data_IF_600988988594
#
_entry.id   IF_600988988594
#
_cell.length_a   1.000
_cell.length_b   1.000
_cell.length_c   1.000
_cell.angle_alpha   90.00
_cell.angle_beta   90.00
_cell.angle_gamma   90.00
#
_symmetry.space_group_name_H-M   'P 1'
#
loop_
_entity.id
_entity.type
_entity.pdbx_description
1 polymer ?
#
# COMPACT_ATOMS: atom_id res chain seq x y z
N UNK A 1 32.81 -32.36 68.72
CA UNK A 1 31.83 -31.67 68.05
C UNK A 1 31.69 -30.60 67.68
N UNK A 2 32.37 -30.72 66.46
CA UNK A 2 32.52 -29.21 65.71
C UNK A 2 31.93 -28.98 64.67
N UNK A 3 30.99 -28.06 64.66
CA UNK A 3 30.19 -26.97 63.58
C UNK A 3 30.89 -26.67 62.90
N UNK A 4 30.69 -26.55 61.75
CA UNK A 4 30.93 -25.58 60.37
C UNK A 4 30.30 -24.92 59.88
N UNK A 5 30.46 -23.42 59.66
CA UNK A 5 29.59 -22.90 58.68
C UNK A 5 29.48 -22.78 57.68
N UNK A 6 28.20 -23.28 56.94
CA UNK A 6 28.44 -23.16 55.41
C UNK A 6 28.00 -21.62 54.79
N UNK A 7 29.72 -21.61 53.80
CA UNK A 7 29.32 -20.40 53.39
C UNK A 7 28.36 -20.28 52.17
N UNK A 8 27.29 -19.20 51.56
CA UNK A 8 26.70 -19.08 50.58
C UNK A 8 27.39 -18.29 49.90
N UNK A 9 28.31 -18.57 48.76
CA UNK A 9 28.40 -17.60 47.62
C UNK A 9 27.39 -17.13 47.12
N UNK A 10 26.86 -15.72 47.05
CA UNK A 10 25.83 -15.66 46.02
C UNK A 10 26.73 -14.39 44.77
N UNK A 11 26.65 -15.53 43.84
CA UNK A 11 26.84 -15.04 42.84
C UNK A 11 26.16 -14.06 42.34
N UNK A 12 26.54 -12.62 41.99
CA UNK A 12 25.67 -11.79 41.33
C UNK A 12 26.28 -11.93 39.93
N UNK A 13 25.47 -12.15 38.82
CA UNK A 13 25.25 -12.25 37.40
C UNK A 13 24.54 -10.90 37.25
N UNK A 14 25.91 -10.05 37.03
CA UNK A 14 25.09 -8.83 36.64
C UNK A 14 25.29 -8.55 34.72
N UNK A 15 24.20 -9.51 33.70
CA UNK A 15 24.09 -9.60 32.81
C UNK A 15 23.65 -7.99 32.27
N UNK A 16 24.66 -7.73 31.30
CA UNK A 16 24.25 -6.38 30.98
C UNK A 16 23.44 -6.95 29.28
N UNK A 17 22.21 -6.32 29.78
CA UNK A 17 21.26 -7.17 28.48
C UNK A 17 21.32 -5.44 27.66
N UNK A 18 22.36 -5.35 26.70
CA UNK A 18 22.65 -4.13 25.53
C UNK A 18 21.50 -5.12 24.46
N UNK A 19 20.50 -4.52 24.87
CA UNK A 19 19.51 -4.54 23.61
C UNK A 19 19.99 -3.82 22.50
N UNK A 20 20.82 -3.94 21.65
CA UNK A 20 20.91 -3.32 20.96
C UNK A 20 19.60 -3.29 19.74
N UNK A 21 18.99 -1.84 19.74
CA UNK A 21 17.93 -1.44 18.57
C UNK A 21 19.03 -1.33 17.35
N UNK A 22 19.25 -2.49 16.41
CA UNK A 22 19.51 -2.44 15.54
C UNK A 22 18.39 -1.02 14.60
N UNK A 23 18.66 -0.21 14.47
CA UNK A 23 18.37 1.08 13.70
C UNK A 23 18.32 0.39 12.43
N UNK A 24 17.78 -0.33 11.76
CA UNK A 24 17.70 -0.54 10.22
C UNK A 24 18.18 0.98 9.13
N UNK A 25 19.20 0.60 9.04
CA UNK A 25 19.93 2.46 8.41
C UNK A 25 19.43 2.04 7.10
N UNK A 26 18.17 2.94 6.29
CA UNK A 26 18.09 3.20 4.82
C UNK A 26 19.05 2.54 4.07
N UNK A 27 18.45 1.02 3.37
CA UNK A 27 19.08 1.06 2.44
C UNK A 27 19.06 1.57 1.35
N UNK A 28 20.15 2.25 0.90
CA UNK A 28 20.68 3.00 -0.21
C UNK A 28 20.20 1.97 -1.16
N UNK A 29 18.90 2.76 -2.13
CA UNK A 29 19.22 2.21 -3.81
C UNK A 29 20.43 2.14 -4.58
N UNK A 30 20.47 1.74 -5.05
CA UNK A 30 21.48 1.15 -6.17
C UNK A 30 21.76 2.52 -7.07
N UNK A 31 22.39 3.36 -7.28
CA UNK A 31 23.27 4.48 -7.78
C UNK A 31 21.97 5.73 -7.23
N UNK A 32 21.43 5.76 -6.16
CA UNK A 32 21.26 7.00 -5.23
C UNK A 32 22.40 7.21 -3.96
N UNK A 33 22.96 8.84 -4.93
CA UNK A 33 23.94 9.30 -3.50
C UNK A 33 23.31 9.99 -2.40
N UNK A 34 23.77 9.94 -1.21
CA UNK A 34 23.32 10.76 0.00
C UNK A 34 23.40 12.37 -0.67
N UNK A 35 22.50 13.03 0.25
CA UNK A 35 22.68 14.45 0.26
C UNK A 35 23.86 14.79 1.11
N UNK A 36 25.58 15.30 0.40
CA UNK A 36 25.92 15.41 1.22
C UNK A 36 25.77 16.53 2.20
N UNK A 37 26.33 16.57 3.98
CA UNK A 37 26.59 17.98 4.56
C UNK A 37 26.77 19.11 4.33
N UNK A 38 28.00 18.97 3.25
CA UNK A 38 28.69 19.89 2.52
C UNK A 38 27.98 20.93 0.87
N UNK A 39 26.66 20.28 0.79
CA UNK A 39 26.05 20.26 -0.47
C UNK A 39 25.37 21.36 -0.62
N UNK A 40 25.91 22.05 -1.68
CA UNK A 40 24.93 23.78 -1.95
C UNK A 40 23.22 23.59 -2.27
N UNK A 41 22.72 24.35 -1.89
CA UNK A 41 21.41 24.11 -2.12
C UNK A 41 20.97 24.40 -3.54
N UNK A 42 21.86 24.52 -4.54
CA UNK A 42 21.29 23.44 -6.35
C UNK A 42 21.49 22.40 -6.10
N UNK A 43 22.49 21.72 -5.16
CA UNK A 43 22.69 20.53 -5.33
C UNK A 43 21.83 19.40 -4.57
N UNK A 44 21.29 20.50 -2.93
CA UNK A 44 20.35 19.76 -2.20
C UNK A 44 19.16 19.23 -3.66
N UNK A 45 18.42 20.59 -3.80
CA UNK A 45 17.28 20.40 -4.58
C UNK A 45 17.92 19.64 -6.07
N UNK A 46 18.71 19.29 -7.12
CA UNK A 46 18.57 18.38 -7.59
C UNK A 46 18.86 17.17 -7.21
N UNK A 47 19.32 16.93 -5.83
CA UNK A 47 19.06 15.56 -5.52
C UNK A 47 17.97 14.92 -4.90
N UNK A 48 16.89 15.51 -5.23
CA UNK A 48 15.63 15.35 -4.73
C UNK A 48 14.23 15.69 -6.24
N UNK A 49 15.01 15.78 -6.99
CA UNK A 49 14.05 16.41 -8.10
C UNK A 49 13.50 15.35 -8.70
N UNK A 50 13.79 14.27 -8.95
CA UNK A 50 13.57 13.17 -9.74
C UNK A 50 12.38 13.10 -10.04
N UNK A 51 11.40 12.72 -9.05
CA UNK A 51 9.53 12.73 -8.79
C UNK A 51 8.97 12.82 -7.50
N UNK A 52 8.41 14.13 -7.52
CA UNK A 52 7.97 15.53 -6.62
C UNK A 52 6.22 15.45 -6.87
N UNK A 53 5.46 15.70 -5.93
CA UNK A 53 4.55 16.51 -5.73
C UNK A 53 4.11 18.09 -6.64
N UNK A 54 3.42 17.42 -7.53
CA UNK A 54 2.72 19.07 -8.26
C UNK A 54 1.70 19.38 -7.40
N UNK A 55 0.80 20.14 -8.96
CA UNK A 55 -0.36 20.51 -7.86
C UNK A 55 -1.45 19.35 -7.50
N UNK A 56 -2.31 19.90 -6.31
CA UNK A 56 -3.53 19.70 -5.75
C UNK A 56 -4.37 19.05 -7.02
N UNK A 57 -4.83 17.92 -7.15
CA UNK A 57 -5.93 17.73 -8.34
C UNK A 57 -7.48 17.41 -7.40
N UNK A 58 -7.71 18.02 -6.33
CA UNK A 58 -8.89 17.66 -5.89
C UNK A 58 -10.06 18.41 -6.62
N UNK A 59 -11.33 17.46 -7.07
CA UNK A 59 -12.29 18.43 -7.79
C UNK A 59 -12.87 18.93 -6.84
N UNK A 60 -13.88 20.31 -7.63
CA UNK A 60 -14.66 21.40 -6.95
C UNK A 60 -15.39 20.25 -5.90
N UNK A 61 -16.49 19.28 -6.60
CA UNK A 61 -17.18 18.44 -6.11
C UNK A 61 -17.10 16.94 -6.53
N UNK A 62 -17.70 16.07 -5.84
CA UNK A 62 -17.60 14.21 -6.08
C UNK A 62 -18.92 14.09 -7.17
N UNK A 63 -19.19 12.70 -7.50
CA UNK A 63 -19.77 12.85 -8.09
C UNK A 63 -21.09 12.61 -7.95
N UNK A 64 -22.30 13.18 -8.11
CA UNK A 64 -24.05 13.44 -7.53
C UNK A 64 -23.75 14.02 -6.23
N UNK A 65 -23.50 15.10 -6.00
CA UNK A 65 -22.91 15.60 -5.05
C UNK A 65 -22.10 14.91 -3.86
N UNK A 66 -21.67 14.06 -3.74
CA UNK A 66 -20.83 13.43 -2.91
C UNK A 66 -20.08 14.69 -2.03
N UNK A 67 -19.89 14.22 -0.73
CA UNK A 67 -19.06 14.46 0.34
C UNK A 67 -17.75 14.23 0.44
N UNK A 68 -17.16 13.25 0.26
CA UNK A 68 -16.28 12.23 0.19
C UNK A 68 -15.74 11.46 -0.63
N UNK A 69 -14.94 11.03 -1.20
CA UNK A 69 -14.70 10.10 -1.62
C UNK A 69 -13.58 9.04 -0.74
N UNK A 70 -14.38 7.55 -0.78
CA UNK A 70 -13.83 6.10 0.27
C UNK A 70 -13.41 5.62 -0.88
N UNK A 71 -12.05 5.42 -1.12
CA UNK A 71 -11.17 3.73 -1.76
C UNK A 71 -11.07 3.24 -0.47
N UNK A 72 -11.02 1.85 -1.11
CA UNK A 72 -10.75 0.70 -0.12
C UNK A 72 -9.88 -0.18 -1.25
N UNK A 73 -8.98 -0.42 -0.58
CA UNK A 73 -7.85 -1.04 -1.40
C UNK A 73 -7.08 -2.11 -0.85
N UNK A 74 -6.33 -3.23 -1.30
CA UNK A 74 -5.73 -4.27 -1.08
C UNK A 74 -4.40 -4.42 -1.86
N UNK A 75 -3.27 -4.67 -1.14
CA UNK A 75 -2.54 -5.26 -1.94
C UNK A 75 -2.58 -6.94 -1.37
N UNK A 76 -2.25 -7.64 -2.52
CA UNK A 76 -2.76 -8.81 -2.53
C UNK A 76 -1.37 -9.73 -2.34
N UNK A 77 -0.44 -9.36 -1.44
CA UNK A 77 0.81 -9.94 -1.90
C UNK A 77 1.14 -11.41 -1.49
N UNK A 78 0.23 -11.83 -0.17
CA UNK A 78 0.22 -13.74 -0.23
C UNK A 78 1.98 -13.63 -0.26
N UNK A 79 1.80 -14.80 -0.55
CA UNK A 79 3.52 -15.73 -0.77
C UNK A 79 4.70 -14.43 -1.19
N UNK A 80 4.02 -13.89 -2.13
CA UNK A 80 5.23 -12.94 -2.50
C UNK A 80 6.00 -12.00 -1.65
N UNK A 81 5.09 -11.65 -0.57
CA UNK A 81 5.81 -11.12 0.57
C UNK A 81 7.33 -11.55 1.30
N UNK A 82 7.74 -12.97 1.34
CA UNK A 82 8.29 -13.57 1.37
C UNK A 82 8.86 -14.35 0.47
N UNK A 83 9.58 -14.08 -0.56
CA UNK A 83 9.74 -14.43 -2.25
C UNK A 83 11.42 -15.21 -1.89
N UNK A 84 11.80 -13.77 -1.15
CA UNK A 84 13.43 -13.66 -0.61
C UNK A 84 14.00 -14.52 0.31
N UNK A 85 12.81 -15.44 1.38
CA UNK A 85 12.97 -15.98 2.28
C UNK A 85 11.86 -17.44 2.43
N UNK A 86 11.52 -18.17 1.47
CA UNK A 86 10.53 -19.14 0.98
C UNK A 86 10.33 -20.01 2.60
N UNK A 87 10.37 -19.63 3.51
CA UNK A 87 10.59 -20.61 4.20
C UNK A 87 8.77 -21.21 4.76
N UNK A 88 8.43 -22.46 5.41
CA UNK A 88 6.85 -22.74 5.39
C UNK A 88 6.14 -22.26 5.84
N UNK A 89 6.93 -21.18 7.20
CA UNK A 89 5.83 -20.57 8.59
C UNK A 89 5.81 -19.81 7.87
N UNK A 90 6.46 -18.60 7.22
CA UNK A 90 6.00 -17.28 6.97
C UNK A 90 5.12 -17.68 5.41
N UNK A 91 5.51 -18.35 4.72
CA UNK A 91 4.62 -18.80 2.96
C UNK A 91 2.88 -19.10 3.33
N UNK A 92 2.67 -19.53 5.00
CA UNK A 92 1.90 -19.78 5.24
C UNK A 92 0.55 -18.98 5.61
N UNK A 93 1.75 -17.62 5.93
CA UNK A 93 0.65 -16.71 6.05
C UNK A 93 0.17 -16.08 5.17
N UNK A 94 0.92 -16.22 4.02
CA UNK A 94 0.42 -15.66 2.43
C UNK A 94 -0.45 -16.34 2.21
N UNK A 95 -0.56 -17.99 2.47
CA UNK A 95 -1.75 -18.84 1.80
C UNK A 95 -3.08 -18.94 2.56
N UNK A 96 -3.00 -18.44 3.87
CA UNK A 96 -3.82 -18.05 4.78
C UNK A 96 -4.60 -16.57 3.64
N UNK A 97 -3.87 -16.03 3.52
CA UNK A 97 -4.32 -14.66 2.81
C UNK A 97 -5.05 -14.88 1.79
N UNK A 98 -4.69 -16.17 0.54
CA UNK A 98 -5.66 -16.33 -0.63
C UNK A 98 -6.79 -17.09 -0.15
N UNK A 99 -6.42 -18.11 0.64
CA UNK A 99 -7.41 -19.52 0.76
C UNK A 99 -8.77 -18.97 2.08
N UNK A 100 -8.38 -18.15 2.93
CA UNK A 100 -9.17 -17.97 4.24
C UNK A 100 -9.68 -16.58 4.06
N UNK A 101 -9.03 -15.40 3.98
CA UNK A 101 -8.74 -13.92 4.14
C UNK A 101 -9.43 -13.37 2.94
N UNK A 102 -9.00 -13.97 2.05
CA UNK A 102 -9.44 -13.13 0.38
C UNK A 102 -11.15 -13.14 0.48
N UNK A 103 -11.86 -14.66 0.77
CA UNK A 103 -13.00 -14.70 0.67
C UNK A 103 -13.78 -14.27 1.60
N UNK A 104 -13.42 -14.19 2.69
CA UNK A 104 -14.13 -13.22 3.85
C UNK A 104 -14.39 -11.98 3.12
N UNK A 105 -12.93 -11.71 3.32
CA UNK A 105 -13.55 -9.95 2.35
C UNK A 105 -14.11 -9.49 1.71
N UNK A 106 -14.11 -10.50 0.28
CA UNK A 106 -15.20 -10.31 -0.44
C UNK A 106 -16.50 -10.68 -0.30
N UNK A 107 -16.50 -11.50 0.42
CA UNK A 107 -18.20 -11.70 1.04
C UNK A 107 -18.89 -10.56 1.78
N UNK A 108 -17.84 -9.47 2.73
CA UNK A 108 -18.21 -8.45 3.43
C UNK A 108 -18.23 -7.61 2.45
N UNK A 109 -17.79 -7.28 1.35
CA UNK A 109 -17.51 -6.08 0.32
C UNK A 109 -18.91 -6.29 -0.44
N UNK A 110 -19.20 -7.72 -1.06
CA UNK A 110 -20.25 -8.40 -1.73
C UNK A 110 -21.26 -7.83 -1.27
N UNK A 111 -22.14 -8.23 0.31
CA UNK A 111 -23.21 -8.10 1.19
C UNK A 111 -22.98 -6.45 1.34
N UNK A 112 -22.28 -5.78 1.23
CA UNK A 112 -22.18 -4.28 1.57
C UNK A 112 -22.39 -3.32 0.32
N UNK A 113 -22.22 -4.21 -0.61
CA UNK A 113 -21.74 -3.58 -2.00
C UNK A 113 -20.94 -2.47 -2.40
N UNK A 114 -20.24 -2.72 -1.38
CA UNK A 114 -18.70 -1.58 -1.79
C UNK A 114 -17.49 -1.91 -2.92
N UNK A 115 -17.33 -0.81 -3.52
CA UNK A 115 -16.67 -1.60 -4.63
C UNK A 115 -14.97 -1.55 -3.70
N UNK A 116 -14.06 -1.66 -4.20
CA UNK A 116 -12.63 -2.09 -3.75
C UNK A 116 -11.62 -1.97 -5.17
N UNK A 117 -10.13 -1.81 -4.52
CA UNK A 117 -9.03 -2.10 -5.86
C UNK A 117 -7.95 -3.16 -4.85
N UNK A 118 -7.51 -3.92 -6.20
CA UNK A 118 -6.75 -5.06 -5.57
C UNK A 118 -5.69 -4.86 -6.26
N UNK A 119 -4.50 -4.64 -6.07
CA UNK A 119 -2.85 -4.62 -6.43
C UNK A 119 -2.46 -6.03 -6.47
N UNK A 120 -1.97 -6.91 -7.48
CA UNK A 120 -2.11 -8.10 -7.25
C UNK A 120 -0.28 -8.25 -8.54
N UNK A 121 0.21 -8.73 -7.20
CA UNK A 121 1.73 -9.40 -7.90
C UNK A 121 1.45 -10.60 -8.37
N UNK A 122 2.04 -10.61 -9.92
CA UNK A 122 1.58 -11.84 -10.55
C UNK A 122 2.19 -13.20 -9.90
N UNK A 123 2.91 -13.36 -9.03
CA UNK A 123 3.48 -14.46 -8.13
C UNK A 123 2.31 -15.04 -7.53
N UNK A 124 1.11 -14.00 -6.86
CA UNK A 124 0.28 -14.10 -5.77
C UNK A 124 -0.61 -14.92 -6.64
N UNK A 125 -1.38 -14.24 -8.15
CA UNK A 125 -1.99 -14.79 -9.00
C UNK A 125 -1.58 -16.53 -9.58
N UNK A 126 -0.39 -16.02 -9.50
CA UNK A 126 0.18 -17.45 -10.61
C UNK A 126 -0.08 -18.98 -9.25
N UNK A 127 0.03 -18.65 -7.79
CA UNK A 127 0.14 -19.47 -7.07
C UNK A 127 -1.31 -19.95 -6.49
N UNK A 128 -2.15 -19.03 -6.89
CA UNK A 128 -3.62 -19.08 -6.48
C UNK A 128 -4.62 -18.59 -7.56
N UNK A 129 -4.46 -19.28 -8.67
CA UNK A 129 -5.29 -19.17 -9.79
C UNK A 129 -6.90 -18.73 -10.13
N UNK A 130 -7.83 -19.33 -8.93
CA UNK A 130 -8.82 -19.00 -8.78
C UNK A 130 -9.03 -17.93 -7.91
N UNK A 131 -7.96 -16.91 -7.80
CA UNK A 131 -8.14 -15.27 -6.99
C UNK A 131 -8.60 -14.45 -7.65
N UNK A 132 -8.12 -14.06 -8.79
CA UNK A 132 -8.50 -13.31 -9.59
C UNK A 132 -10.12 -13.52 -10.26
N UNK A 133 -10.36 -14.50 -10.44
CA UNK A 133 -11.63 -15.03 -10.79
C UNK A 133 -13.10 -14.75 -9.95
N UNK A 134 -12.63 -14.80 -8.68
CA UNK A 134 -12.96 -14.72 -7.41
C UNK A 134 -13.39 -13.08 -6.91
N UNK A 135 -12.42 -12.52 -7.30
CA UNK A 135 -12.38 -10.68 -7.03
C UNK A 135 -13.50 -9.78 -8.52
N UNK A 136 -12.72 -10.95 -9.58
CA UNK A 136 -13.87 -9.90 -10.85
C UNK A 136 -15.18 -10.33 -10.54
N UNK A 137 -15.76 -11.92 -9.40
CA UNK A 137 -17.48 -12.55 -9.43
C UNK A 137 -18.09 -11.04 -9.93
N UNK A 138 -18.14 -10.02 -8.69
CA UNK A 138 -19.18 -9.33 -8.73
C UNK A 138 -18.80 -8.13 -9.75
N UNK A 139 -17.88 -8.25 -10.67
CA UNK A 139 -18.00 -6.95 -11.23
C UNK A 139 -17.90 -5.76 -10.90
N UNK A 140 -17.82 -5.28 -9.53
CA UNK A 140 -17.58 -4.64 -9.02
C UNK A 140 -15.89 -3.88 -8.33
N UNK A 141 -15.35 -4.77 -8.44
CA UNK A 141 -13.59 -4.30 -7.79
C UNK A 141 -12.88 -4.33 -9.15
N UNK A 142 -11.33 -3.62 -9.07
CA UNK A 142 -10.47 -2.92 -9.61
C UNK A 142 -9.59 -4.09 -8.95
N UNK A 143 -9.06 -4.42 -10.46
CA UNK A 143 -7.12 -4.84 -10.67
C UNK A 143 -6.60 -3.76 -11.17
N UNK A 144 -5.51 -4.12 -10.53
CA UNK A 144 -4.02 -3.19 -10.23
C UNK A 144 -2.40 -4.00 -10.60
N UNK A 145 -1.76 -3.19 -10.97
CA UNK A 145 -0.44 -3.89 -11.21
C UNK A 145 0.02 -3.75 -9.22
N UNK A 146 0.78 -4.85 -9.05
CA UNK A 146 1.92 -4.55 -7.77
C UNK A 146 3.04 -5.59 -8.02
N UNK A 147 3.64 -5.34 -9.33
CA UNK A 147 5.06 -5.99 -9.70
C UNK A 147 4.52 -7.43 -10.11
N UNK A 148 5.94 -8.06 -10.14
CA UNK A 148 5.69 -9.39 -10.54
C UNK A 148 5.84 -10.24 -10.03
N UNK A 149 6.83 -10.10 -8.33
CA UNK A 149 6.92 -10.89 -7.24
C UNK A 149 7.31 -9.88 -6.06
N UNK A 150 6.20 -9.17 -6.02
CA UNK A 150 6.52 -7.83 -5.27
C UNK A 150 7.86 -7.29 -4.96
N UNK A 151 8.73 -7.53 -6.26
CA UNK A 151 9.92 -6.68 -6.08
C UNK A 151 9.73 -5.47 -5.59
N UNK A 152 11.25 -4.79 -5.46
CA UNK A 152 10.84 -3.47 -4.96
C UNK A 152 11.65 -2.64 -6.10
N UNK A 153 11.19 -1.58 -6.79
CA UNK A 153 11.99 -1.25 -7.69
C UNK A 153 13.22 -0.62 -7.79
N UNK A 154 13.39 0.08 -6.77
CA UNK A 154 14.61 0.65 -6.45
C UNK A 154 15.92 -0.36 -6.38
N UNK A 155 15.72 -1.54 -6.00
CA UNK A 155 16.21 -2.51 -5.84
C UNK A 155 17.05 -3.17 -7.25
N UNK A 156 15.79 -3.29 -8.55
CA UNK A 156 16.44 -3.79 -9.42
C UNK A 156 17.58 -2.86 -9.96
N UNK A 157 18.06 -1.97 -9.83
CA UNK A 157 19.31 -1.44 -10.65
C UNK A 157 19.31 -1.01 -12.05
N UNK A 158 18.29 -1.43 -13.03
CA UNK A 158 18.36 -1.90 -14.28
C UNK A 158 16.76 -1.27 -14.71
N UNK A 159 16.59 -0.10 -15.38
CA UNK A 159 15.55 0.24 -16.21
C UNK A 159 14.98 -0.69 -17.17
N UNK A 160 15.70 -1.18 -17.65
CA UNK A 160 15.47 -1.95 -18.99
C UNK A 160 14.84 -3.58 -18.42
N UNK A 161 15.55 -4.11 -17.36
CA UNK A 161 14.64 -4.85 -16.30
C UNK A 161 13.34 -4.72 -16.00
N UNK A 162 13.50 -3.30 -15.39
CA UNK A 162 12.22 -2.45 -14.41
C UNK A 162 10.69 -2.68 -15.25
N UNK A 163 11.31 -2.18 -16.37
CA UNK A 163 10.44 -2.21 -17.80
C UNK A 163 10.07 -3.30 -18.25
N UNK A 164 10.61 -4.60 -18.48
CA UNK A 164 10.60 -5.91 -18.74
C UNK A 164 9.50 -6.27 -17.82
N UNK A 165 9.60 -6.37 -16.33
CA UNK A 165 9.02 -6.88 -15.31
C UNK A 165 7.55 -6.33 -14.89
N UNK A 166 7.49 -4.48 -15.46
CA UNK A 166 6.20 -4.23 -15.78
C UNK A 166 5.64 -4.57 -16.57
N UNK A 167 6.15 -4.63 -17.85
CA UNK A 167 5.48 -4.85 -19.30
C UNK A 167 4.59 -6.44 -18.83
N UNK A 168 5.53 -7.42 -18.56
CA UNK A 168 4.95 -8.96 -18.25
C UNK A 168 3.97 -8.91 -17.43
N UNK A 169 4.31 -8.13 -16.07
CA UNK A 169 3.15 -7.96 -15.08
C UNK A 169 1.72 -7.35 -15.75
N UNK A 170 2.26 -6.26 -16.61
CA UNK A 170 0.61 -5.97 -17.30
C UNK A 170 -0.07 -6.92 -18.29
N UNK A 171 0.82 -7.65 -19.15
CA UNK A 171 0.23 -8.70 -19.77
C UNK A 171 -0.40 -9.97 -19.47
N UNK A 172 0.21 -10.50 -18.00
CA UNK A 172 -0.42 -11.66 -17.38
C UNK A 172 -1.58 -10.92 -16.90
N UNK A 173 -1.56 -9.94 -15.93
CA UNK A 173 -3.28 -9.64 -15.27
C UNK A 173 -4.39 -9.03 -16.74
N UNK A 174 -3.71 -8.64 -17.67
CA UNK A 174 -4.45 -8.35 -19.00
C UNK A 174 -5.13 -9.22 -19.40
N UNK A 175 -4.34 -10.97 -19.41
CA UNK A 175 -4.65 -12.24 -20.20
C UNK A 175 -5.69 -12.49 -18.89
N UNK A 176 -5.70 -12.30 -17.72
CA UNK A 176 -6.17 -12.77 -16.54
C UNK A 176 -7.69 -12.26 -16.23
N UNK A 177 -7.77 -11.59 -16.76
CA UNK A 177 -8.86 -10.49 -16.35
C UNK A 177 -9.72 -9.99 -17.79
N UNK A 178 -9.05 -10.35 -19.02
CA UNK A 178 -9.68 -9.61 -20.20
C UNK A 178 -9.69 -7.92 -20.21
N UNK A 179 -8.95 -7.56 -19.02
CA UNK A 179 -8.58 -6.13 -19.25
C UNK A 179 -7.63 -5.25 -18.85
N UNK A 180 -7.12 -4.32 -19.70
CA UNK A 180 -5.82 -3.76 -19.28
C UNK A 180 -6.14 -3.28 -17.50
N UNK A 181 -4.80 -3.51 -16.92
CA UNK A 181 -5.04 -2.57 -15.53
C UNK A 181 -4.99 -1.05 -15.90
N UNK A 182 -5.37 -0.32 -15.34
CA UNK A 182 -5.39 1.17 -15.40
C UNK A 182 -4.44 1.97 -14.50
N UNK A 183 -4.28 1.37 -13.16
CA UNK A 183 -3.97 1.98 -12.22
C UNK A 183 -2.57 1.02 -12.05
N UNK A 184 -1.52 1.38 -11.03
CA UNK A 184 -0.18 0.41 -9.98
C UNK A 184 -0.35 0.93 -9.32
N UNK A 185 0.07 0.10 -8.35
CA UNK A 185 1.01 0.26 -6.60
C UNK A 185 2.18 -0.23 -6.88
N UNK A 186 3.41 0.52 -6.73
CA UNK A 186 4.69 -0.20 -6.49
C UNK A 186 4.96 -0.98 -5.29
N UNK A 187 5.36 -2.54 -5.48
CA UNK A 187 5.70 -2.51 -4.39
C UNK A 187 6.43 -2.41 -3.31
N UNK A 188 6.08 -2.41 -2.41
CA UNK A 188 6.82 -1.70 -0.86
C UNK A 188 6.28 0.10 -0.91
N UNK A 189 5.55 0.53 -1.85
CA UNK A 189 5.41 1.63 -2.46
C UNK A 189 6.85 2.59 -2.39
N UNK A 190 7.45 1.82 -3.46
CA UNK A 190 9.01 1.79 -3.57
C UNK A 190 9.18 2.13 -5.48
N UNK A 191 9.70 3.48 -5.48
CA UNK A 191 9.87 3.51 -6.98
C UNK A 191 12.00 4.08 -6.82
N UNK A 192 12.11 3.37 -7.94
CA UNK A 192 13.29 3.60 -8.70
C UNK A 192 13.55 5.25 -9.44
N UNK A 193 14.82 5.59 -9.76
CA UNK A 193 14.61 6.61 -10.56
C UNK A 193 13.94 6.73 -11.74
N UNK A 194 13.61 5.16 -12.14
CA UNK A 194 13.16 5.11 -13.57
C UNK A 194 12.05 4.87 -13.75
N UNK A 195 10.72 4.49 -12.46
CA UNK A 195 9.14 3.78 -12.55
C UNK A 195 8.40 4.85 -12.72
N UNK A 196 8.63 6.25 -12.51
CA UNK A 196 7.72 7.23 -13.35
C UNK A 196 7.35 7.77 -15.00
N UNK A 197 8.82 7.58 -15.38
CA UNK A 197 8.79 7.42 -16.65
C UNK A 197 8.20 6.63 -17.12
N UNK A 198 8.73 4.82 -16.49
CA UNK A 198 7.86 3.45 -17.17
C UNK A 198 6.32 3.97 -16.80
N UNK A 199 5.86 4.06 -16.06
CA UNK A 199 4.50 4.00 -15.26
C UNK A 199 3.90 4.74 -16.90
N UNK A 200 4.60 5.96 -17.00
CA UNK A 200 3.61 7.06 -17.94
C UNK A 200 4.12 6.30 -19.65
N UNK A 201 5.18 5.97 -20.09
CA UNK A 201 5.58 4.97 -21.45
C UNK A 201 4.25 3.59 -21.36
N UNK A 202 4.21 2.98 -20.19
CA UNK A 202 3.54 1.77 -20.18
C UNK A 202 1.52 2.40 -20.50
N UNK A 203 1.28 4.08 -20.13
CA UNK A 203 0.06 4.57 -20.13
C UNK A 203 -0.71 4.06 -19.30
N UNK A 204 -0.34 3.97 -18.04
CA UNK A 204 -1.10 4.07 -16.69
C UNK A 204 -1.58 5.33 -16.31
N UNK A 205 -2.55 5.38 -16.13
CA UNK A 205 -4.12 6.89 -15.52
C UNK A 205 -3.51 7.24 -14.32
N UNK A 206 -3.25 5.98 -13.04
CA UNK A 206 -2.80 6.69 -11.70
C UNK A 206 -1.92 5.96 -11.51
N UNK A 207 -0.93 6.55 -10.65
CA UNK A 207 -0.61 5.60 -9.59
C UNK A 207 -0.99 5.91 -7.80
N UNK A 208 -0.42 5.04 -7.11
CA UNK A 208 -1.39 5.01 -5.43
C UNK A 208 0.33 4.55 -4.97
N UNK A 209 0.97 5.34 -4.88
CA UNK A 209 2.55 4.76 -4.30
C UNK A 209 2.96 5.76 -3.14
N UNK A 210 2.51 7.06 -3.63
CA UNK A 210 3.14 7.70 -2.85
C UNK A 210 2.41 8.80 -1.83
N UNK A 211 3.08 9.56 -1.21
CA UNK A 211 2.21 10.27 0.21
C UNK A 211 2.64 11.90 0.56
N UNK A 212 2.89 12.45 -0.52
CA UNK A 212 2.98 14.01 -0.40
C UNK A 212 1.34 14.40 -0.21
N UNK A 213 0.53 14.24 -0.08
CA UNK A 213 -0.91 15.23 0.12
C UNK A 213 -1.61 14.18 0.47
N UNK A 214 -2.67 14.54 1.01
CA UNK A 214 -4.21 13.56 1.71
C UNK A 214 -5.24 13.44 0.59
N UNK A 215 -5.30 14.53 -0.72
CA UNK A 215 -5.86 14.60 -2.13
C UNK A 215 -4.92 14.24 -2.93
N UNK A 216 -6.11 13.58 -4.06
CA UNK A 216 -5.19 13.58 -5.50
C UNK A 216 -4.36 14.98 -5.85
N UNK A 217 -3.47 14.08 -6.40
CA UNK A 217 -2.01 15.58 -6.88
C UNK A 217 -1.41 14.82 -8.29
N UNK A 218 -0.80 15.84 -8.87
CA UNK A 218 0.18 15.05 -10.22
C UNK A 218 1.36 15.52 -9.72
N UNK A 219 2.01 14.14 -9.97
CA UNK A 219 3.35 13.93 -9.95
C UNK A 219 4.22 14.61 -11.36
N UNK A 220 5.14 15.24 -10.84
CA UNK A 220 6.17 15.59 -11.53
C UNK A 220 7.60 14.77 -11.71
N UNK A 221 7.94 14.79 -12.91
CA UNK A 221 9.17 14.43 -13.86
C UNK A 221 10.20 15.03 -13.67
N UNK A 222 11.12 15.81 -12.88
CA UNK A 222 12.27 16.53 -12.78
C UNK A 222 11.57 18.06 -13.16
N UNK A 223 10.66 18.07 -12.30
CA UNK A 223 9.95 19.53 -11.88
C UNK A 223 9.03 19.67 -13.40
N UNK A 224 8.51 19.07 -14.01
CA UNK A 224 7.57 18.96 -15.20
C UNK A 224 6.72 17.99 -14.96
N UNK A 225 5.10 18.53 -15.26
CA UNK A 225 4.15 17.90 -15.25
C UNK A 225 3.99 16.99 -16.05
N UNK A 226 3.88 15.57 -15.28
CA UNK A 226 4.04 14.12 -15.45
C UNK A 226 2.03 13.79 -16.42
N UNK A 227 1.36 13.84 -16.19
CA UNK A 227 0.06 14.08 -16.47
C UNK A 227 -0.62 12.88 -15.77
N UNK A 228 0.03 12.15 -14.66
CA UNK A 228 -0.31 11.27 -14.23
C UNK A 228 -0.35 11.78 -12.61
N UNK A 229 -1.79 10.96 -12.57
CA UNK A 229 -2.51 11.17 -10.71
C UNK A 229 -2.01 9.96 -10.12
N UNK A 230 -1.92 10.84 -8.62
CA UNK A 230 -1.19 10.16 -7.39
C UNK A 230 -2.50 9.77 -6.62
N UNK A 231 -3.38 9.01 -6.67
CA UNK A 231 -3.81 8.80 -5.37
C UNK A 231 -3.13 8.36 -4.05
N UNK A 232 -2.97 9.60 -3.38
CA UNK A 232 -1.84 8.63 -2.20
C UNK A 232 -2.08 8.32 -0.95
N UNK A 233 -1.14 7.01 -0.74
CA UNK A 233 -1.74 6.47 -0.05
C UNK A 233 -0.38 6.91 1.27
N UNK A 234 -1.12 5.98 2.68
CA UNK A 234 0.02 6.99 4.32
C UNK A 234 -0.32 5.44 4.83
N UNK A 235 0.80 5.59 5.68
CA UNK A 235 1.16 4.46 6.69
C UNK A 235 0.29 4.61 7.92
N UNK A 236 -0.76 5.69 7.84
CA UNK A 236 -1.93 5.77 9.13
C UNK A 236 -2.81 5.30 8.37
N UNK A 237 -2.99 5.49 7.34
CA UNK A 237 -3.99 4.24 6.89
C UNK A 237 -3.84 3.03 6.39
N UNK A 238 -3.09 2.15 6.86
CA UNK A 238 -2.35 0.80 6.46
C UNK A 238 -2.38 -0.26 7.62
N UNK A 239 -2.75 -1.01 7.09
CA UNK A 239 -3.10 -2.41 8.07
C UNK A 239 -1.66 -2.78 8.69
N UNK A 240 -0.46 -3.19 7.17
CA UNK A 240 1.05 -3.72 7.47
C UNK A 240 1.88 -3.08 9.17
N UNK A 241 1.85 -1.77 8.96
CA UNK A 241 2.29 -0.77 10.05
C UNK A 241 2.00 -1.29 11.56
N UNK A 242 0.63 -1.90 11.76
CA UNK A 242 -0.05 -2.18 13.22
C UNK A 242 -0.03 -3.38 13.16
N UNK A 243 -0.26 -4.59 12.27
CA UNK A 243 -0.01 -5.62 12.24
C UNK A 243 0.21 -6.72 12.19
N UNK A 244 1.66 -6.11 11.94
CA UNK A 244 2.49 -7.17 10.93
C UNK A 244 3.79 -7.39 12.32
N UNK A 245 4.08 -8.46 12.52
CA UNK A 245 5.08 -8.43 14.07
C UNK A 245 6.48 -7.40 14.25
N UNK A 246 6.93 -7.74 12.77
CA UNK A 246 8.30 -7.15 12.54
C UNK A 246 8.19 -5.32 12.21
N UNK A 247 7.28 -4.89 11.87
CA UNK A 247 6.78 -4.04 11.85
C UNK A 247 6.52 -2.94 13.41
N UNK A 248 5.74 -3.71 13.76
CA UNK A 248 4.67 -3.17 14.97
C UNK A 248 5.06 -3.45 16.49
N UNK A 249 5.90 -4.42 16.30
CA UNK A 249 6.65 -4.71 17.66
C UNK A 249 5.81 -5.52 18.65
N UNK A 250 4.38 -4.73 19.18
CA UNK A 250 3.59 -5.20 19.71
C UNK A 250 2.04 -4.95 18.53
N UNK A 251 1.39 -5.70 18.72
CA UNK A 251 -0.37 -6.03 18.35
C UNK A 251 -0.89 -5.06 18.71
N UNK A 252 -1.12 -3.90 18.55
CA UNK A 252 -2.48 -2.85 19.02
C UNK A 252 -3.83 -3.60 18.85
N UNK A 253 -4.87 -3.51 19.57
CA UNK A 253 -6.33 -4.08 19.39
C UNK A 253 -6.74 -3.97 18.15
N UNK A 254 -7.68 -4.60 17.59
CA UNK A 254 -8.35 -4.03 16.98
C UNK A 254 -9.39 -2.88 16.56
N UNK A 255 -10.07 -2.41 17.93
CA UNK A 255 -10.57 -1.32 18.43
C UNK A 255 -9.45 0.23 18.04
N UNK A 256 -8.27 -0.41 18.36
CA UNK A 256 -7.64 0.91 18.71
C UNK A 256 -7.19 0.91 17.32
N UNK A 257 -7.11 0.68 16.26
CA UNK A 257 -6.94 0.70 14.75
C UNK A 257 -8.43 0.71 14.19
N UNK A 258 -9.08 0.40 14.86
CA UNK A 258 -10.24 1.56 14.03
C UNK A 258 -10.53 2.34 14.28
N UNK A 259 -10.31 2.87 15.44
CA UNK A 259 -10.27 4.42 16.08
C UNK A 259 -9.68 5.35 15.21
N UNK A 260 -8.53 4.40 14.84
CA UNK A 260 -7.37 5.89 13.96
C UNK A 260 -7.96 5.64 12.71
N UNK A 261 -8.39 4.75 12.11
CA UNK A 261 -9.07 4.84 10.72
C UNK A 261 -10.58 5.56 10.51
N UNK A 262 -11.37 5.34 12.09
CA UNK A 262 -12.23 6.76 11.59
C UNK A 262 -11.91 7.87 12.09
N UNK A 263 -10.79 8.41 12.57
CA UNK A 263 -10.89 9.86 13.02
C UNK A 263 -10.01 10.22 11.72
N UNK A 264 -9.11 9.26 10.90
CA UNK A 264 -8.85 9.72 9.50
C UNK A 264 -9.49 9.92 8.45
N UNK A 265 -11.13 9.19 8.44
CA UNK A 265 -12.28 9.15 7.60
C UNK A 265 -13.00 10.54 8.07
N UNK A 266 -12.76 11.13 9.41
CA UNK A 266 -13.74 12.06 9.62
C UNK A 266 -13.27 13.28 9.42
N UNK A 267 -11.68 13.11 9.58
CA UNK A 267 -11.14 14.14 8.77
C UNK A 267 -10.86 14.57 7.37
N UNK A 268 -11.05 13.85 6.70
CA UNK A 268 -11.14 13.38 5.20
C UNK A 268 -12.80 14.05 4.50
N UNK A 269 -13.93 13.85 5.62
CA UNK A 269 -15.17 13.57 5.33
C UNK A 269 -15.49 15.05 5.67
N UNK A 270 -14.80 15.87 6.71
CA UNK A 270 -14.90 17.32 7.05
C UNK A 270 -14.24 17.91 6.04
N UNK A 271 -13.48 17.75 5.49
CA UNK A 271 -12.54 18.62 4.30
C UNK A 271 -13.51 18.11 2.87
N UNK A 272 -14.13 17.34 2.75
CA UNK A 272 -14.56 17.18 1.06
C UNK A 272 -13.29 16.34 0.37
N UNK A 273 -13.11 15.30 1.26
CA UNK A 273 -11.35 15.08 0.58
C UNK A 273 -11.52 13.68 -0.21
N UNK A 274 -10.33 12.88 -0.14
CA UNK A 274 -10.10 11.60 0.12
C UNK A 274 -9.78 10.63 0.52
N UNK A 275 -10.61 9.73 1.39
CA UNK A 275 -10.12 8.83 2.39
C UNK A 275 -10.19 7.56 1.48
N UNK A 276 -8.21 6.83 1.66
CA UNK A 276 -7.89 5.68 0.97
C UNK A 276 -7.18 4.57 1.97
N UNK A 277 -8.11 3.64 2.48
CA UNK A 277 -7.80 2.71 2.95
C UNK A 277 -6.88 1.50 2.64
N UNK A 278 -5.48 1.13 2.90
CA UNK A 278 -4.54 0.08 2.15
C UNK A 278 -4.70 -1.05 3.19
N UNK A 279 -4.86 -1.94 2.84
CA UNK A 279 -4.99 -3.21 4.13
C UNK A 279 -4.53 -4.71 2.65
N UNK A 280 -4.29 -5.80 3.90
CA UNK A 280 -3.61 -6.79 3.23
C UNK A 280 -4.22 -7.99 3.46
N UNK A 281 -5.07 -8.56 2.36
CA UNK A 281 -5.62 -9.87 2.86
C UNK A 281 -4.79 -10.65 3.97
N UNK A 282 -3.85 -11.49 3.76
CA UNK A 282 -3.33 -12.03 4.78
C UNK A 282 -2.98 -11.09 6.50
N UNK A 283 -3.22 -9.95 6.96
CA UNK A 283 -3.23 -9.21 7.61
C UNK A 283 -4.71 -8.67 8.48
N UNK A 284 -5.72 -7.89 7.19
CA UNK A 284 -6.90 -7.81 7.86
C UNK A 284 -8.05 -9.12 7.91
N UNK A 285 -7.90 -10.08 7.24
CA UNK A 285 -8.60 -10.65 6.85
C UNK A 285 -8.49 -11.53 8.06
N UNK A 286 -7.97 -12.01 9.26
CA UNK A 286 -8.41 -12.05 10.79
C UNK A 286 -9.76 -11.69 11.12
N UNK A 287 -9.84 -13.26 12.02
CA UNK A 287 -11.49 -13.04 12.52
C UNK A 287 -11.52 -11.43 13.32
N UNK A 288 -10.55 -11.18 14.29
CA UNK A 288 -10.98 -9.84 14.99
C UNK A 288 -10.47 -8.27 14.18
N UNK A 289 -9.92 -8.66 13.32
CA UNK A 289 -9.81 -7.68 12.81
C UNK A 289 -10.68 -7.75 11.29
N UNK A 290 -11.25 -8.22 10.61
CA UNK A 290 -12.26 -8.30 9.66
C UNK A 290 -13.23 -7.60 10.64
N UNK A 291 -13.71 -7.87 12.27
CA UNK A 291 -15.04 -7.14 12.44
C UNK A 291 -14.77 -5.44 12.89
N UNK A 292 -13.50 -5.35 12.49
CA UNK A 292 -13.35 -3.60 12.69
C UNK A 292 -13.69 -3.28 11.88
N UNK A 293 -12.77 -4.11 10.54
CA UNK A 293 -13.09 -3.46 9.06
C UNK A 293 -14.87 -3.01 8.41
N UNK A 294 -15.24 -4.55 8.95
CA UNK A 294 -16.97 -4.36 8.86
C UNK A 294 -17.67 -2.88 9.54
N UNK A 295 -17.30 -2.61 10.82
CA UNK A 295 -18.21 -1.79 11.87
C UNK A 295 -17.26 -0.79 11.54
N UNK A 296 -16.06 -0.23 10.87
CA UNK A 296 -15.89 0.92 9.81
C UNK A 296 -16.61 1.54 8.28
N UNK A 297 -16.70 -0.18 7.63
CA UNK A 297 -17.35 -0.01 6.45
C UNK A 297 -18.87 0.54 7.22
N UNK A 298 -19.66 0.44 8.25
CA UNK A 298 -20.35 0.26 8.40
C UNK A 298 -21.11 2.01 8.88
N UNK A 299 -20.39 2.37 9.28
CA UNK A 299 -19.85 3.87 9.47
C UNK A 299 -19.85 4.80 8.58
N UNK A 300 -19.09 4.04 7.84
CA UNK A 300 -19.47 5.37 6.68
C UNK A 300 -19.78 5.63 5.90
N UNK A 301 -20.91 4.27 5.87
CA UNK A 301 -22.12 4.39 5.08
C UNK A 301 -22.94 4.98 6.16
N UNK A 302 -23.20 4.93 6.84
CA UNK A 302 -23.78 5.89 8.08
C UNK A 302 -23.84 7.42 7.25
N UNK A 303 -23.23 7.68 6.76
CA UNK A 303 -22.69 9.32 6.72
C UNK A 303 -23.34 9.25 5.27
N UNK A 304 -23.82 10.71 4.93
CA UNK A 304 -24.32 10.80 3.91
C UNK A 304 -23.54 11.68 2.78
N UNK A 305 -23.48 11.35 1.83
CA UNK A 305 -22.94 12.10 0.66
C UNK A 305 -21.78 11.01 0.79
N UNK A 306 -21.51 10.15 1.31
CA UNK A 306 -20.14 9.43 0.87
C UNK A 306 -20.08 8.50 -0.49
N UNK A 307 -19.06 8.06 -1.31
CA UNK A 307 -18.91 8.29 -2.37
C UNK A 307 -17.83 7.06 -2.41
N UNK A 308 -18.52 5.64 -2.18
CA UNK A 308 -17.56 4.50 -2.60
C UNK A 308 -17.20 4.12 -3.72
N UNK A 309 -15.65 4.21 -4.13
CA UNK A 309 -15.81 3.81 -5.61
C UNK A 309 -14.05 3.23 -5.42
N UNK A 310 -13.64 2.21 -6.54
CA UNK A 310 -12.52 2.00 -6.88
C UNK A 310 -11.15 3.24 -7.13
N UNK A 311 -10.42 3.02 -7.02
CA UNK A 311 -9.19 4.10 -7.49
C UNK A 311 -9.29 4.38 -9.36
N UNK A 312 -9.45 3.33 -9.87
CA UNK A 312 -9.51 3.83 -11.52
C UNK A 312 -10.91 4.70 -11.95
N UNK A 313 -11.89 4.51 -10.72
CA UNK A 313 -13.11 5.30 -10.71
C UNK A 313 -12.95 6.90 -10.15
N UNK A 314 -11.84 6.92 -9.35
CA UNK A 314 -11.67 8.23 -8.53
C UNK A 314 -10.51 9.23 -9.51
N UNK A 315 -9.47 8.16 -10.10
CA UNK A 315 -8.60 8.57 -10.99
C UNK A 315 -9.51 9.49 -12.30
N UNK A 316 -10.25 8.68 -12.86
CA UNK A 316 -10.74 9.00 -14.18
C UNK A 316 -11.66 10.16 -13.87
N UNK A 317 -12.51 10.34 -12.63
CA UNK A 317 -13.21 11.26 -12.38
C UNK A 317 -12.23 12.51 -12.18
N UNK A 318 -11.28 12.73 -11.50
CA UNK A 318 -10.23 13.56 -11.18
C UNK A 318 -9.56 13.36 -12.51
N UNK A 319 -8.98 13.06 -13.59
CA UNK A 319 -8.61 13.53 -14.72
C UNK A 319 -9.75 14.18 -15.57
N UNK A 320 -10.72 13.88 -15.64
CA UNK A 320 -12.01 14.44 -16.17
C UNK A 320 -11.97 15.86 -15.81
N UNK A 321 -12.02 15.88 -14.31
CA UNK A 321 -12.33 17.45 -13.51
C UNK A 321 -11.27 18.45 -13.79
N UNK A 322 -9.93 17.67 -14.35
CA UNK A 322 -8.32 18.59 -12.97
C UNK A 322 -7.46 18.55 -14.13
N UNK A 323 -7.43 17.78 -15.20
CA UNK A 323 -6.14 17.39 -16.54
C UNK A 323 -6.93 17.92 -17.82
N UNK A 324 -8.03 17.61 -17.98
CA UNK A 324 -8.65 17.95 -19.33
C UNK A 324 -9.08 19.12 -19.52
N UNK A 325 -8.44 20.13 -18.84
CA UNK A 325 -9.11 21.64 -19.42
C UNK A 325 -7.68 22.21 -19.71
N UNK A 326 -7.15 21.64 -20.15
CA UNK A 326 -5.33 22.23 -20.91
C UNK A 326 -5.11 21.61 -22.12
#
# INVERSE_FOLDING_TARGET
MRLFPTAVIVASVAGALATGIASAQPRHAPGVQPIEPSATPEQMRAAVDNVRAGRKLLPKSWPNGARVAVCISFDVDNEALWRDNPLPVPLSQGEYGAKEALPRILALLDRDHIPASFYIPVLSAVLHPDMIPQIMKSGRHEIGVHGWVHEEYSSIGDAQQEEKLLNDSIAYLTQATGHRPRGIRAPSWDFSSSTLELIRKAGFDYDSSMMAMDEPYELLSHGQPSNLVELPVNWIADDYPYYEPDAAGSLPSPNAVYEIYQAEFDGAYAEGGLFMLTMHPHVTGHRSRIVALQRLLSYMQSKPGVWFATLDQVATYVRAQTLAAH
#
